data_IF_610570553333
#
_entry.id   IF_610570553333
#
_cell.length_a   1.000
_cell.length_b   1.000
_cell.length_c   1.000
_cell.angle_alpha   90.00
_cell.angle_beta   90.00
_cell.angle_gamma   90.00
#
_symmetry.space_group_name_H-M   'P 1'
#
loop_
_entity.id
_entity.type
_entity.pdbx_description
1 polymer ?
#
# COMPACT_ATOMS: atom_id res chain seq x y z
N UNK A 1 12.03 41.26 -37.17
CA UNK A 1 12.28 39.80 -36.63
C UNK A 1 11.36 39.76 -35.45
N UNK A 2 9.93 39.19 -35.88
CA UNK A 2 8.85 39.52 -34.48
C UNK A 2 9.34 37.86 -33.58
N UNK A 3 10.01 37.87 -32.48
CA UNK A 3 9.21 36.72 -31.82
C UNK A 3 8.14 36.42 -31.33
N UNK A 4 7.54 35.04 -32.08
CA UNK A 4 6.54 35.02 -31.99
C UNK A 4 6.84 33.81 -30.66
N UNK A 5 5.88 34.56 -29.19
CA UNK A 5 5.54 33.18 -28.53
C UNK A 5 4.51 32.54 -28.68
N UNK A 6 5.15 31.17 -28.85
CA UNK A 6 3.84 30.42 -29.55
C UNK A 6 3.48 29.97 -27.79
N UNK A 7 2.08 29.85 -27.34
CA UNK A 7 1.60 29.10 -26.35
C UNK A 7 1.47 27.92 -26.65
N UNK A 8 2.27 27.26 -26.48
CA UNK A 8 2.14 25.72 -26.53
C UNK A 8 0.69 25.08 -25.34
N UNK A 9 -0.73 25.59 -26.19
CA UNK A 9 -1.58 24.81 -25.09
C UNK A 9 -1.80 23.41 -24.67
N UNK A 10 -0.53 22.91 -23.69
CA UNK A 10 -0.75 21.45 -23.25
C UNK A 10 -2.27 20.93 -22.76
N UNK A 11 -2.42 19.79 -24.25
CA UNK A 11 -3.34 18.94 -24.50
C UNK A 11 -3.57 18.40 -23.12
N UNK A 12 -4.59 18.24 -22.15
CA UNK A 12 -5.05 17.35 -21.10
C UNK A 12 -4.54 15.97 -21.86
N UNK A 13 -3.47 15.07 -21.29
CA UNK A 13 -3.17 14.22 -21.71
C UNK A 13 -3.70 12.92 -21.11
N UNK A 14 -4.84 12.06 -21.76
CA UNK A 14 -5.03 11.29 -21.43
C UNK A 14 -4.38 10.23 -20.37
N UNK A 15 -4.89 9.79 -19.60
CA UNK A 15 -4.72 8.66 -18.24
C UNK A 15 -3.21 8.44 -18.53
N UNK A 16 -2.48 9.14 -18.58
CA UNK A 16 -1.19 8.37 -18.32
C UNK A 16 -1.02 7.91 -16.45
N UNK A 17 -1.07 6.88 -16.47
CA UNK A 17 -1.30 5.82 -14.93
C UNK A 17 0.53 6.21 -14.42
N UNK A 18 0.38 7.04 -13.03
CA UNK A 18 1.38 7.22 -12.55
C UNK A 18 1.84 6.22 -11.56
N UNK A 19 0.76 5.03 -11.50
CA UNK A 19 1.43 3.68 -11.52
C UNK A 19 2.68 2.76 -12.06
N UNK A 20 3.41 3.57 -13.02
CA UNK A 20 4.35 3.53 -14.45
C UNK A 20 5.43 4.39 -14.16
N UNK A 21 5.70 5.30 -12.93
CA UNK A 21 6.68 6.03 -12.75
C UNK A 21 7.82 4.47 -11.96
N UNK A 22 8.58 4.66 -12.59
CA UNK A 22 9.88 3.87 -12.05
C UNK A 22 10.74 4.45 -11.19
N UNK A 23 10.89 3.99 -9.79
CA UNK A 23 12.23 4.89 -9.54
C UNK A 23 13.32 3.80 -8.40
N UNK A 24 14.59 4.39 -9.20
CA UNK A 24 15.46 3.51 -9.08
C UNK A 24 16.15 3.81 -7.27
N UNK A 25 16.93 2.77 -6.83
CA UNK A 25 17.87 2.90 -5.66
C UNK A 25 19.15 2.63 -6.00
N UNK A 26 19.61 2.88 -4.91
CA UNK A 26 21.38 2.45 -4.87
C UNK A 26 21.96 3.36 -5.98
N UNK A 27 21.45 4.26 -7.14
CA UNK A 27 21.96 4.91 -7.97
C UNK A 27 22.70 6.16 -7.50
N UNK A 28 23.56 6.55 -8.09
CA UNK A 28 24.41 7.79 -8.05
C UNK A 28 23.79 8.57 -8.18
N UNK A 29 24.30 9.81 -7.03
CA UNK A 29 23.40 11.03 -6.35
C UNK A 29 23.82 11.87 -7.64
N UNK A 30 23.03 12.55 -8.35
CA UNK A 30 23.00 13.62 -8.85
C UNK A 30 23.69 15.16 -8.40
N UNK A 31 22.93 14.80 -7.16
CA UNK A 31 23.03 16.48 -6.37
C UNK A 31 24.52 16.05 -5.03
N UNK A 32 24.83 15.09 -5.10
CA UNK A 32 25.95 14.35 -4.17
C UNK A 32 26.75 13.41 -4.81
N UNK A 33 28.17 14.14 -5.33
CA UNK A 33 29.00 13.29 -5.82
C UNK A 33 29.71 12.26 -4.80
N UNK A 34 29.78 10.87 -5.63
CA UNK A 34 30.21 9.54 -4.73
C UNK A 34 29.27 9.64 -3.73
N UNK A 35 28.06 9.87 -3.53
CA UNK A 35 27.23 8.94 -2.90
C UNK A 35 25.85 8.36 -3.34
N UNK A 36 24.84 7.69 -2.71
CA UNK A 36 23.97 6.88 -3.53
C UNK A 36 22.72 7.62 -3.25
N UNK A 37 21.67 7.91 -4.21
CA UNK A 37 20.62 8.20 -3.87
C UNK A 37 19.40 7.27 -4.38
N UNK A 38 17.89 7.58 -4.05
CA UNK A 38 16.53 6.79 -4.87
C UNK A 38 16.51 8.41 -6.05
N UNK A 39 16.46 7.52 -7.01
CA UNK A 39 15.77 8.46 -8.29
C UNK A 39 15.00 7.94 -9.46
N UNK A 40 14.11 9.17 -9.25
CA UNK A 40 13.01 8.55 -10.30
C UNK A 40 13.05 8.72 -11.44
N UNK A 41 12.58 7.84 -12.78
CA UNK A 41 12.76 8.57 -13.94
C UNK A 41 12.36 9.52 -14.39
N UNK A 42 12.04 10.49 -15.68
CA UNK A 42 11.87 11.72 -16.26
C UNK A 42 10.07 11.62 -15.65
N UNK A 43 10.19 12.73 -15.35
CA UNK A 43 8.58 13.05 -14.78
C UNK A 43 7.85 14.47 -16.37
N UNK A 44 8.65 15.04 -16.89
CA UNK A 44 8.25 15.85 -17.49
C UNK A 44 6.88 15.60 -18.64
N UNK A 45 6.44 14.16 -18.73
CA UNK A 45 6.03 13.73 -19.36
C UNK A 45 4.13 13.95 -18.77
N UNK A 46 4.32 13.68 -17.38
CA UNK A 46 3.58 13.58 -16.81
C UNK A 46 2.82 14.78 -16.01
N UNK A 47 3.83 15.82 -15.67
CA UNK A 47 3.80 16.70 -14.63
C UNK A 47 4.54 17.91 -14.75
N UNK A 48 4.31 18.54 -14.75
CA UNK A 48 5.02 20.39 -14.74
C UNK A 48 5.81 20.49 -13.08
N UNK A 49 7.09 21.03 -12.87
CA UNK A 49 7.51 21.20 -11.49
C UNK A 49 6.73 21.79 -10.51
N UNK A 50 5.77 22.88 -11.02
CA UNK A 50 5.04 24.00 -10.06
C UNK A 50 4.34 22.64 -9.31
N UNK A 51 3.52 22.16 -10.30
CA UNK A 51 2.30 21.10 -9.66
C UNK A 51 3.33 20.16 -8.38
N UNK A 52 4.10 19.21 -9.44
CA UNK A 52 4.99 18.51 -8.57
C UNK A 52 4.95 19.10 -7.49
N UNK A 53 5.97 20.22 -7.25
CA UNK A 53 6.47 20.70 -5.51
C UNK A 53 5.17 20.85 -4.86
N UNK A 54 3.92 21.56 -5.30
CA UNK A 54 2.99 22.24 -4.64
C UNK A 54 2.19 20.93 -4.14
N UNK A 55 1.69 19.73 -4.80
CA UNK A 55 1.64 18.67 -4.48
C UNK A 55 2.29 17.83 -3.32
N UNK A 56 3.69 17.87 -3.36
CA UNK A 56 4.35 17.47 -2.15
C UNK A 56 4.28 18.11 -0.76
N UNK A 57 4.47 19.54 -1.11
CA UNK A 57 3.94 20.41 0.05
C UNK A 57 2.86 20.22 0.76
N UNK A 58 1.92 20.14 -0.22
CA UNK A 58 0.05 19.57 0.48
C UNK A 58 0.33 18.27 0.92
N UNK A 59 1.11 17.15 0.78
CA UNK A 59 1.61 15.92 0.88
C UNK A 59 1.64 16.11 2.49
N UNK A 60 3.03 16.66 2.52
CA UNK A 60 3.82 16.90 3.81
C UNK A 60 2.89 17.87 4.84
N UNK A 61 2.44 18.79 4.77
CA UNK A 61 1.33 19.61 5.83
C UNK A 61 -0.17 18.75 6.07
N UNK A 62 -0.46 17.97 4.93
CA UNK A 62 -1.40 17.59 5.47
C UNK A 62 -1.74 15.86 4.86
N UNK A 63 -0.57 14.81 5.53
CA UNK A 63 -0.46 13.31 4.99
C UNK A 63 -1.80 12.42 5.00
N UNK A 64 -2.11 11.87 4.28
CA UNK A 64 -3.19 11.14 4.17
C UNK A 64 -3.19 10.15 5.84
N UNK A 65 -4.75 10.56 6.32
CA UNK A 65 -4.59 9.55 7.23
C UNK A 65 -5.17 7.64 6.68
N UNK A 66 -3.77 6.71 6.53
CA UNK A 66 -3.62 5.58 5.91
C UNK A 66 -2.70 4.96 7.20
N UNK A 67 -2.68 3.40 7.01
CA UNK A 67 -1.74 2.82 8.29
C UNK A 67 -2.40 2.94 9.60
N UNK A 68 -0.81 3.51 10.73
CA UNK A 68 -1.45 3.91 11.91
C UNK A 68 -1.45 5.61 12.41
N UNK A 69 -1.50 6.15 11.08
CA UNK A 69 -1.61 7.38 11.26
C UNK A 69 -2.98 7.63 11.33
N UNK A 70 -3.32 8.53 12.82
CA UNK A 70 -4.52 8.72 12.82
C UNK A 70 -5.07 10.23 12.54
N UNK A 71 -3.87 11.00 13.01
CA UNK A 71 -4.00 12.79 13.24
C UNK A 71 -2.62 13.05 13.10
N UNK A 72 -2.85 14.67 12.63
CA UNK A 72 -1.86 15.08 12.37
C UNK A 72 -2.17 17.14 12.38
N UNK A 73 -1.23 17.08 13.53
CA UNK A 73 -1.58 18.83 13.68
C UNK A 73 -0.31 19.55 12.82
N UNK A 74 -0.72 20.89 11.83
CA UNK A 74 0.43 21.57 11.74
C UNK A 74 0.66 22.42 12.33
N UNK A 75 1.68 23.10 12.34
CA UNK A 75 2.32 24.45 12.75
C UNK A 75 3.02 25.45 11.75
N UNK A 76 2.78 26.05 11.21
CA UNK A 76 3.30 26.77 10.26
C UNK A 76 4.40 27.59 11.10
N UNK A 77 5.67 27.59 10.45
CA UNK A 77 6.69 28.73 11.22
C UNK A 77 6.76 29.90 10.17
N UNK A 78 6.92 29.36 8.88
CA UNK A 78 7.16 30.98 7.95
C UNK A 78 6.64 30.26 6.55
N UNK A 79 6.64 30.77 5.59
CA UNK A 79 6.92 30.66 4.13
C UNK A 79 7.50 29.02 3.71
N UNK A 80 8.56 29.24 4.01
CA UNK A 80 9.81 28.16 3.86
C UNK A 80 9.58 26.98 4.91
N UNK A 81 9.57 27.21 6.39
CA UNK A 81 9.52 26.41 7.02
C UNK A 81 8.23 26.23 7.99
N UNK A 82 7.71 24.53 8.67
CA UNK A 82 6.30 23.79 9.59
C UNK A 82 7.04 22.89 9.73
N UNK A 83 6.27 22.32 11.02
CA UNK A 83 6.19 21.25 11.46
C UNK A 83 4.79 20.64 11.78
N UNK A 84 4.91 18.89 11.68
CA UNK A 84 3.33 18.43 11.52
C UNK A 84 4.14 17.76 13.37
N UNK A 85 3.22 17.41 13.70
CA UNK A 85 2.99 16.14 14.98
C UNK A 85 1.75 15.43 14.51
N UNK A 86 2.38 14.01 14.36
CA UNK A 86 1.62 12.69 13.80
C UNK A 86 1.32 12.17 14.83
N UNK A 87 0.35 11.59 14.74
CA UNK A 87 -0.46 11.27 15.88
C UNK A 87 -0.46 9.54 15.43
N UNK A 88 -0.23 8.42 16.08
CA UNK A 88 -0.27 6.99 15.38
C UNK A 88 -0.63 6.20 16.45
N UNK A 89 -1.78 5.30 15.83
CA UNK A 89 -2.22 4.49 16.74
C UNK A 89 -2.45 2.80 16.23
N UNK A 90 -1.51 1.81 17.47
CA UNK A 90 -1.67 0.83 17.38
C UNK A 90 -2.61 -0.46 17.32
N UNK A 91 -3.77 0.37 17.27
CA UNK A 91 -5.13 0.26 17.35
C UNK A 91 -5.46 -0.83 18.81
N UNK A 92 -6.20 -1.92 19.09
CA UNK A 92 -6.59 -2.43 20.07
C UNK A 92 -5.24 -3.87 20.04
N UNK A 93 -5.61 -3.98 19.06
CA UNK A 93 -4.01 -5.18 19.01
C UNK A 93 -3.10 -5.26 19.57
N UNK A 94 -2.76 -3.45 18.67
CA UNK A 94 -1.03 -3.30 19.44
C UNK A 94 -1.08 -3.44 20.83
N UNK A 95 -2.21 -2.40 21.17
CA UNK A 95 -2.25 -2.48 22.94
C UNK A 95 -1.94 -3.81 23.58
N UNK A 96 -2.85 -4.91 23.09
CA UNK A 96 -2.75 -5.82 23.36
C UNK A 96 -1.10 -7.05 23.31
N UNK A 97 -0.51 -6.05 22.43
CA UNK A 97 0.84 -6.78 22.50
C UNK A 97 1.43 -5.70 23.24
N UNK A 98 0.79 -4.80 23.98
CA UNK A 98 2.22 -4.02 25.14
C UNK A 98 2.95 -2.73 23.83
N UNK A 99 2.10 -2.21 22.92
CA UNK A 99 2.46 -1.38 22.19
C UNK A 99 1.78 0.12 22.48
N UNK A 100 2.48 1.03 22.76
CA UNK A 100 1.91 2.45 23.22
C UNK A 100 1.63 2.66 21.73
N UNK A 101 0.29 3.66 21.67
CA UNK A 101 0.18 4.80 20.95
C UNK A 101 1.32 5.65 21.13
N UNK A 102 1.73 6.23 19.93
CA UNK A 102 3.09 7.25 19.76
C UNK A 102 2.83 8.11 18.97
N UNK A 103 3.66 8.89 19.08
CA UNK A 103 3.87 10.50 18.30
C UNK A 103 4.98 10.98 18.02
N UNK A 104 5.18 11.66 16.37
CA UNK A 104 5.92 12.03 15.88
C UNK A 104 6.50 13.20 15.71
N UNK A 105 7.18 14.33 15.97
CA UNK A 105 7.14 15.91 15.25
C UNK A 105 8.27 15.62 14.12
N UNK A 106 8.00 16.63 13.04
CA UNK A 106 8.48 16.59 11.81
C UNK A 106 8.48 18.01 11.40
N UNK A 107 9.90 18.54 11.54
CA UNK A 107 10.44 19.83 10.92
C UNK A 107 10.70 19.71 9.38
N UNK A 108 10.06 20.34 8.63
CA UNK A 108 10.42 20.54 7.44
C UNK A 108 10.75 22.06 7.19
N UNK A 109 11.68 22.02 6.51
CA UNK A 109 12.44 23.53 5.68
C UNK A 109 12.71 22.76 3.92
N UNK A 110 11.92 24.12 2.94
CA UNK A 110 11.83 23.86 1.60
C UNK A 110 12.85 24.97 0.94
N UNK A 111 13.20 24.65 -0.19
CA UNK A 111 13.49 25.55 -0.71
C UNK A 111 12.78 25.52 -2.49
N UNK A 112 12.11 26.27 -2.70
CA UNK A 112 11.58 26.11 -3.97
C UNK A 112 12.38 26.84 -5.47
N UNK A 113 13.19 27.50 -5.31
CA UNK A 113 14.61 27.91 -6.11
C UNK A 113 14.92 26.58 -6.53
N UNK A 114 15.66 26.15 -5.17
CA UNK A 114 16.96 25.35 -5.00
C UNK A 114 16.62 23.44 -5.47
N UNK A 115 15.04 23.30 -5.29
CA UNK A 115 14.32 22.19 -5.47
C UNK A 115 14.55 21.67 -4.24
N UNK A 116 14.70 22.15 -2.95
CA UNK A 116 15.23 21.18 -1.60
C UNK A 116 14.27 20.95 -0.97
N UNK A 117 13.79 19.79 -0.38
CA UNK A 117 12.98 19.30 0.72
C UNK A 117 13.99 18.68 1.77
N UNK A 118 13.86 19.42 3.22
CA UNK A 118 14.37 18.89 4.25
C UNK A 118 13.55 18.41 5.31
N UNK A 119 13.12 17.14 5.69
CA UNK A 119 12.10 16.91 7.04
C UNK A 119 13.21 16.36 7.73
N UNK A 120 13.15 16.72 9.31
CA UNK A 120 13.59 16.51 10.27
C UNK A 120 12.29 15.69 11.13
N UNK A 121 12.71 14.21 11.28
CA UNK A 121 11.27 13.33 12.28
C UNK A 121 12.67 13.29 13.52
N UNK A 122 11.64 13.70 14.81
CA UNK A 122 11.64 13.12 16.12
C UNK A 122 10.72 12.76 16.65
N UNK A 123 11.33 11.77 17.67
CA UNK A 123 10.23 10.51 18.50
C UNK A 123 9.78 11.52 19.21
N UNK A 124 8.77 10.91 20.62
CA UNK A 124 8.33 11.88 21.79
C UNK A 124 9.44 11.84 22.58
N UNK A 125 10.39 11.34 22.48
CA UNK A 125 11.33 12.23 23.58
C UNK A 125 12.58 13.27 22.92
N UNK A 126 12.19 13.82 22.37
CA UNK A 126 12.29 14.63 21.16
C UNK A 126 14.16 14.59 20.38
N UNK A 127 14.08 12.75 20.53
CA UNK A 127 15.62 12.41 19.59
C UNK A 127 15.38 12.38 18.00
N UNK A 128 16.21 13.20 17.06
CA UNK A 128 16.16 12.79 16.05
C UNK A 128 16.46 11.79 15.62
N UNK A 129 15.20 10.84 14.81
CA UNK A 129 14.91 9.62 14.44
C UNK A 129 15.91 9.38 12.80
N UNK A 130 15.60 10.66 12.31
CA UNK A 130 15.52 10.40 10.97
C UNK A 130 15.56 12.14 10.17
N UNK A 131 16.57 12.41 9.21
CA UNK A 131 16.32 13.18 8.68
C UNK A 131 16.45 12.55 6.99
N UNK A 132 15.12 13.25 6.62
CA UNK A 132 14.98 12.90 5.30
C UNK A 132 15.37 14.07 4.18
N UNK A 133 15.79 13.93 3.09
CA UNK A 133 16.45 14.88 1.81
C UNK A 133 15.54 14.81 0.93
N UNK A 134 15.02 15.81 -0.03
CA UNK A 134 13.71 15.11 -1.08
C UNK A 134 14.49 16.14 -2.35
N UNK A 135 15.04 15.90 -3.44
CA UNK A 135 15.06 16.88 -4.40
C UNK A 135 14.67 17.59 -6.07
N UNK A 136 14.06 17.95 -5.93
CA UNK A 136 13.24 17.82 -7.23
C UNK A 136 14.33 18.56 -7.88
N UNK A 137 14.56 17.48 -9.03
CA UNK A 137 15.62 18.33 -10.43
C UNK A 137 14.73 18.94 -11.47
N UNK A 138 15.19 19.82 -12.40
CA UNK A 138 14.20 20.57 -13.29
C UNK A 138 14.13 20.36 -14.67
N UNK A 139 15.67 19.88 -15.07
CA UNK A 139 15.71 19.34 -16.37
C UNK A 139 16.72 18.12 -16.56
N UNK A 140 16.55 16.99 -16.58
CA UNK A 140 14.94 16.41 -16.78
C UNK A 140 14.49 16.85 -15.45
N UNK A 141 12.83 16.53 -14.99
CA UNK A 141 12.06 16.79 -14.28
C UNK A 141 12.19 15.34 -13.58
N UNK A 142 12.77 15.09 -12.20
CA UNK A 142 13.11 14.14 -11.40
C UNK A 142 13.17 14.83 -9.64
N UNK A 143 12.79 13.35 -9.16
CA UNK A 143 12.99 13.64 -7.64
C UNK A 143 13.96 12.48 -7.27
N UNK A 144 15.06 13.32 -6.74
CA UNK A 144 16.01 12.55 -5.83
C UNK A 144 15.48 12.35 -4.72
N UNK A 145 15.54 11.38 -3.94
CA UNK A 145 15.44 10.96 -2.30
C UNK A 145 16.24 9.97 -1.67
N UNK A 146 16.99 10.58 -0.35
CA UNK A 146 17.32 9.43 0.35
C UNK A 146 17.11 10.31 1.86
N UNK A 147 17.85 9.09 2.91
CA UNK A 147 17.86 9.42 4.47
C UNK A 147 18.44 9.39 5.24
N UNK A 148 18.96 9.93 5.70
CA UNK A 148 20.28 9.49 7.33
C UNK A 148 19.52 9.41 8.38
N UNK A 149 20.13 8.47 9.20
CA UNK A 149 19.83 7.56 10.26
C UNK A 149 20.83 7.74 10.56
N UNK A 150 21.35 8.37 12.21
CA UNK A 150 22.05 8.77 12.22
C UNK A 150 24.08 8.38 11.76
N UNK A 151 24.09 9.83 10.69
CA UNK A 151 25.11 9.98 10.16
C UNK A 151 25.14 8.86 8.78
N UNK A 152 24.47 7.40 9.05
CA UNK A 152 24.22 6.70 7.97
C UNK A 152 23.31 6.90 6.45
N UNK A 153 23.87 8.00 5.65
CA UNK A 153 22.92 7.88 4.31
C UNK A 153 22.34 6.45 3.62
N UNK A 154 20.97 6.30 3.52
CA UNK A 154 20.32 5.28 3.06
C UNK A 154 19.49 5.52 1.96
N UNK A 155 19.82 4.99 0.84
CA UNK A 155 19.21 4.99 -0.50
C UNK A 155 18.63 3.92 -1.08
N UNK A 156 18.17 2.85 -0.26
CA UNK A 156 17.79 1.57 -0.74
C UNK A 156 16.32 1.49 -1.02
N UNK A 157 15.93 -0.15 -1.29
CA UNK A 157 14.60 -0.15 -1.91
C UNK A 157 13.43 0.39 -1.01
N UNK A 158 13.61 0.65 0.37
CA UNK A 158 12.56 0.73 1.02
C UNK A 158 12.54 2.57 0.94
N UNK A 159 13.24 3.15 0.33
CA UNK A 159 13.35 4.72 0.18
C UNK A 159 12.81 4.98 -1.05
N UNK A 160 12.90 3.98 -2.53
CA UNK A 160 12.64 3.96 -3.38
C UNK A 160 10.99 3.90 -3.28
N UNK A 161 10.41 3.29 -2.67
CA UNK A 161 8.98 2.73 -2.14
C UNK A 161 8.43 4.17 -1.48
N UNK A 162 8.56 4.56 -0.67
CA UNK A 162 8.59 5.65 -0.05
C UNK A 162 8.32 7.56 -0.80
N UNK A 163 9.35 7.02 -1.87
CA UNK A 163 9.62 8.09 -2.73
C UNK A 163 8.35 7.86 -3.64
N UNK A 164 8.36 6.68 -4.60
CA UNK A 164 7.20 6.16 -5.24
C UNK A 164 5.90 6.73 -4.69
N UNK A 165 5.49 6.35 -3.69
CA UNK A 165 4.22 7.04 -2.79
C UNK A 165 3.78 8.05 -2.84
N UNK A 166 5.21 8.71 -2.39
CA UNK A 166 5.03 10.29 -2.21
C UNK A 166 4.96 11.04 -3.34
N UNK A 167 5.10 10.39 -4.57
CA UNK A 167 4.98 10.98 -6.14
C UNK A 167 3.61 10.50 -6.81
N UNK A 168 2.85 9.49 -6.10
CA UNK A 168 1.73 9.09 -6.02
C UNK A 168 0.59 10.16 -5.55
N UNK A 169 0.96 10.11 -4.19
CA UNK A 169 -0.04 10.69 -3.62
C UNK A 169 0.01 12.34 -3.74
N UNK A 170 1.27 12.67 -3.96
CA UNK A 170 0.98 14.14 -4.43
C UNK A 170 0.27 14.62 -5.50
N UNK A 171 0.40 13.60 -6.40
CA UNK A 171 -0.62 14.18 -7.62
C UNK A 171 -1.90 13.53 -6.86
N UNK A 172 -2.37 12.91 -6.46
CA UNK A 172 -3.65 12.85 -5.99
C UNK A 172 -4.05 14.08 -5.40
N UNK A 173 -3.18 14.33 -4.19
CA UNK A 173 -3.32 15.98 -3.40
C UNK A 173 -3.83 16.82 -4.04
N UNK A 174 -3.39 17.08 -5.66
CA UNK A 174 -3.64 18.19 -6.45
C UNK A 174 -4.82 18.01 -7.32
N UNK A 175 -4.99 16.92 -7.37
CA UNK A 175 -6.83 16.26 -8.53
C UNK A 175 -7.77 15.87 -7.45
N UNK A 176 -8.00 16.83 -6.81
CA UNK A 176 -8.96 16.04 -5.48
C UNK A 176 -10.58 16.23 -6.75
N UNK A 177 -10.71 16.67 -7.40
CA UNK A 177 -11.63 16.83 -8.78
C UNK A 177 -11.65 15.44 -9.83
N UNK A 178 -10.23 15.17 -9.84
CA UNK A 178 -10.46 13.75 -10.41
C UNK A 178 -10.55 12.79 -9.67
N UNK A 179 -11.93 11.97 -9.82
CA UNK A 179 -11.88 11.09 -9.40
C UNK A 179 -11.18 10.25 -8.59
N UNK A 180 -10.93 9.58 -7.39
CA UNK A 180 -10.18 8.49 -7.52
C UNK A 180 -10.06 7.41 -8.37
N UNK A 181 -10.28 7.54 -9.82
CA UNK A 181 -10.90 6.75 -10.95
C UNK A 181 -9.36 5.45 -10.50
N UNK A 182 -9.84 4.36 -9.61
CA UNK A 182 -9.27 3.45 -9.23
C UNK A 182 -8.44 2.68 -8.33
N UNK A 183 -8.59 3.96 -6.92
CA UNK A 183 -7.84 3.97 -6.21
C UNK A 183 -9.63 3.32 -5.06
N UNK A 184 -8.92 1.94 -5.14
CA UNK A 184 -10.25 1.07 -3.53
C UNK A 184 -10.05 1.58 -2.23
N UNK A 185 -10.93 2.50 -1.83
CA UNK A 185 -11.51 2.64 -0.67
C UNK A 185 -11.77 2.37 0.58
N UNK A 186 -10.81 1.77 1.64
CA UNK A 186 -11.17 0.40 2.35
C UNK A 186 -11.68 1.54 3.89
N UNK A 187 -12.78 1.59 4.52
CA UNK A 187 -13.26 1.90 6.04
C UNK A 187 -12.56 0.76 6.94
N UNK A 188 -12.06 1.25 8.17
CA UNK A 188 -11.65 0.31 9.10
C UNK A 188 -12.91 0.53 9.85
N UNK A 189 -13.01 -0.20 10.50
CA UNK A 189 -14.08 -0.48 11.59
C UNK A 189 -15.40 0.18 11.52
N UNK A 190 -15.96 0.17 10.49
CA UNK A 190 -17.24 0.38 9.39
C UNK A 190 -18.58 -0.40 10.47
N UNK A 191 -19.57 -0.04 10.62
CA UNK A 191 -20.95 -0.74 10.57
C UNK A 191 -21.00 -1.77 10.12
N UNK A 192 -20.99 -3.40 10.52
CA UNK A 192 -21.00 -4.79 9.86
C UNK A 192 -22.06 -4.41 9.15
N UNK A 193 -22.01 -4.84 7.30
CA UNK A 193 -23.36 -5.03 6.30
C UNK A 193 -23.85 -6.14 6.84
N UNK A 194 -23.56 -7.21 7.20
CA UNK A 194 -23.55 -8.71 7.76
C UNK A 194 -24.33 -8.96 8.83
N UNK A 195 -23.87 -7.89 10.53
CA UNK A 195 -23.93 -8.41 11.63
C UNK A 195 -24.39 -7.30 12.16
N UNK A 196 -25.57 -6.90 12.67
CA UNK A 196 -26.40 -5.98 13.76
C UNK A 196 -25.11 -5.41 14.91
N UNK A 197 -24.63 -3.64 15.15
CA UNK A 197 -24.26 -3.24 16.14
C UNK A 197 -22.71 -4.59 16.10
N UNK A 198 -21.92 -4.88 14.85
CA UNK A 198 -20.83 -5.63 14.83
C UNK A 198 -19.52 -4.40 14.09
N UNK A 199 -18.71 -5.37 13.94
CA UNK A 199 -17.29 -4.10 12.79
C UNK A 199 -17.16 -5.13 11.79
N UNK A 200 -16.16 -4.33 10.98
CA UNK A 200 -15.69 -4.75 9.51
C UNK A 200 -15.30 -3.58 8.93
N UNK A 201 -13.44 -4.45 8.28
CA UNK A 201 -13.25 -3.34 7.24
C UNK A 201 -14.59 -3.52 5.96
N UNK A 202 -14.78 -2.11 5.42
CA UNK A 202 -15.63 -2.44 4.55
C UNK A 202 -15.27 -1.23 3.15
N UNK A 203 -14.95 -1.82 1.85
CA UNK A 203 -14.66 -1.29 0.82
C UNK A 203 -15.85 -0.07 0.53
N UNK A 204 -15.29 0.77 -0.44
CA UNK A 204 -16.40 1.86 -0.89
C UNK A 204 -16.75 1.02 -1.93
N UNK A 205 -17.88 1.09 -2.71
CA UNK A 205 -18.35 0.52 -4.12
C UNK A 205 -17.26 0.82 -5.24
N UNK A 206 -17.38 -0.54 -5.45
CA UNK A 206 -16.04 -1.48 -6.54
C UNK A 206 -16.95 -1.19 -7.67
N UNK A 207 -18.06 -0.83 -8.10
CA UNK A 207 -18.44 -0.86 -9.39
C UNK A 207 -17.81 -0.25 -10.50
N UNK A 208 -16.64 0.42 -10.25
CA UNK A 208 -15.91 1.22 -11.54
C UNK A 208 -14.48 0.62 -11.80
N UNK A 209 -14.63 -0.37 -10.77
CA UNK A 209 -13.36 -2.05 -11.18
C UNK A 209 -13.49 -3.38 -11.74
N UNK A 210 -14.82 -3.58 -11.62
CA UNK A 210 -15.64 -4.82 -11.83
C UNK A 210 -16.64 -4.53 -12.36
N UNK A 211 -17.10 -5.50 -13.84
CA UNK A 211 -18.39 -5.50 -14.21
C UNK A 211 -19.79 -6.05 -13.35
N UNK A 212 -19.00 -7.23 -12.59
CA UNK A 212 -20.02 -7.83 -11.44
C UNK A 212 -19.55 -8.52 -10.66
N UNK A 213 -20.35 -8.43 -9.43
CA UNK A 213 -19.93 -9.38 -8.46
C UNK A 213 -19.60 -11.04 -8.81
N UNK A 214 -19.39 -11.78 -10.06
CA UNK A 214 -19.19 -12.62 -9.86
C UNK A 214 -17.44 -12.80 -10.69
N UNK A 215 -17.05 -11.60 -11.09
CA UNK A 215 -15.89 -11.27 -11.46
C UNK A 215 -15.36 -11.05 -10.62
N UNK A 216 -15.58 -10.00 -9.49
CA UNK A 216 -14.87 -9.74 -8.52
C UNK A 216 -14.45 -11.38 -7.33
N UNK A 217 -15.58 -12.32 -7.72
CA UNK A 217 -15.37 -13.39 -6.57
C UNK A 217 -14.54 -14.44 -7.13
N UNK A 218 -14.85 -14.72 -8.49
CA UNK A 218 -13.69 -15.94 -9.32
C UNK A 218 -12.26 -14.92 -9.03
N UNK A 219 -11.94 -13.75 -9.25
CA UNK A 219 -10.76 -13.18 -9.36
C UNK A 219 -10.37 -13.80 -7.94
N UNK A 220 -11.29 -13.03 -6.94
CA UNK A 220 -10.47 -13.26 -5.24
C UNK A 220 -10.40 -15.25 -5.17
N UNK A 221 -10.97 -16.23 -5.78
CA UNK A 221 -10.72 -17.35 -5.79
C UNK A 221 -9.26 -17.88 -6.30
N UNK A 222 -9.61 -16.83 -7.45
CA UNK A 222 -8.17 -16.80 -8.22
C UNK A 222 -6.75 -16.60 -7.71
N UNK A 223 -6.63 -15.52 -7.03
CA UNK A 223 -5.46 -14.95 -6.25
C UNK A 223 -5.51 -15.82 -5.15
N UNK A 224 -6.61 -16.27 -4.55
CA UNK A 224 -6.32 -17.39 -2.96
C UNK A 224 -5.48 -18.19 -3.50
N UNK A 225 -5.87 -18.59 -4.40
CA UNK A 225 -5.01 -19.56 -5.55
C UNK A 225 -3.60 -19.89 -5.48
N UNK A 226 -3.57 -18.37 -6.29
CA UNK A 226 -2.20 -18.28 -6.69
C UNK A 226 -0.73 -18.01 -5.24
N UNK A 227 0.07 -18.88 -5.67
CA UNK A 227 1.46 -18.66 -4.73
C UNK A 227 1.18 -16.89 -4.54
N UNK A 228 1.78 -16.89 -3.10
CA UNK A 228 2.17 -15.38 -2.92
C UNK A 228 3.53 -14.95 -3.98
N UNK A 229 3.82 -14.36 -4.54
CA UNK A 229 4.80 -13.66 -5.60
C UNK A 229 6.05 -14.28 -5.54
N UNK A 230 6.74 -15.86 -5.91
CA UNK A 230 7.74 -16.28 -5.52
C UNK A 230 9.05 -15.44 -6.17
N UNK A 231 8.85 -15.11 -7.14
CA UNK A 231 9.66 -14.31 -7.46
C UNK A 231 10.22 -13.03 -6.61
N UNK A 232 8.90 -12.15 -6.26
CA UNK A 232 9.23 -11.22 -5.39
C UNK A 232 10.04 -11.44 -4.24
N UNK A 233 9.01 -12.62 -3.58
CA UNK A 233 9.82 -13.11 -2.28
C UNK A 233 11.30 -13.24 -2.37
N UNK A 234 11.87 -14.09 -3.30
CA UNK A 234 12.69 -14.07 -3.02
C UNK A 234 14.21 -12.84 -3.36
N UNK A 235 13.11 -11.64 -3.60
CA UNK A 235 14.10 -10.58 -4.00
C UNK A 235 14.07 -9.35 -3.19
N UNK A 236 13.52 -9.41 -1.53
CA UNK A 236 13.55 -8.88 -0.54
C UNK A 236 13.06 -9.59 0.74
N UNK A 237 12.77 -8.98 1.78
CA UNK A 237 13.36 -9.12 3.34
C UNK A 237 11.87 -9.73 3.27
N UNK A 238 10.86 -10.46 2.56
CA UNK A 238 9.60 -10.76 3.02
C UNK A 238 10.21 -12.18 3.55
N UNK A 239 9.41 -12.58 4.49
CA UNK A 239 9.21 -14.17 4.79
C UNK A 239 9.67 -14.89 3.46
N UNK A 240 10.17 -15.89 3.42
CA UNK A 240 10.64 -16.71 2.07
C UNK A 240 9.41 -18.15 2.46
N UNK A 241 8.63 -18.22 1.30
CA UNK A 241 8.08 -19.67 1.17
C UNK A 241 8.70 -20.29 0.83
N UNK A 242 9.04 -21.37 1.69
CA UNK A 242 9.54 -22.84 1.31
C UNK A 242 8.42 -23.68 0.68
N UNK A 243 7.22 -23.85 0.75
CA UNK A 243 6.93 -24.57 0.16
C UNK A 243 5.04 -23.72 0.05
N UNK A 244 4.52 -24.09 -1.17
CA UNK A 244 2.90 -23.79 -1.46
C UNK A 244 2.29 -24.35 -2.65
N UNK A 245 1.19 -24.91 -1.79
CA UNK A 245 0.75 -26.15 -2.25
C UNK A 245 -1.15 -25.77 -2.53
N UNK A 246 -1.71 -26.19 -3.80
CA UNK A 246 -3.47 -26.04 -3.77
C UNK A 246 -3.76 -27.31 -3.69
N UNK A 247 -4.62 -27.85 -2.91
CA UNK A 247 -5.36 -28.93 -2.77
C UNK A 247 -6.97 -28.53 -2.79
N UNK A 248 -7.22 -29.07 -4.50
CA UNK A 248 -8.83 -29.04 -5.09
C UNK A 248 -9.66 -30.01 -4.14
N UNK A 249 -10.68 -29.82 -3.06
CA UNK A 249 -11.64 -30.37 -2.65
C UNK A 249 -12.78 -30.59 -3.53
N UNK A 250 -13.55 -29.42 -3.95
CA UNK A 250 -14.53 -29.29 -4.45
C UNK A 250 -14.50 -28.20 -5.35
N UNK A 251 -15.41 -27.57 -6.01
CA UNK A 251 -15.65 -26.52 -7.15
C UNK A 251 -15.82 -25.31 -5.80
N UNK A 252 -16.21 -25.67 -4.58
CA UNK A 252 -16.88 -24.64 -3.67
C UNK A 252 -15.59 -24.58 -2.24
N UNK A 253 -14.52 -25.73 -2.27
CA UNK A 253 -14.16 -25.91 -1.08
C UNK A 253 -12.18 -26.45 -1.69
N UNK A 254 -11.07 -25.56 -1.03
CA UNK A 254 -10.12 -25.85 -1.60
C UNK A 254 -8.86 -25.97 0.04
N UNK A 255 -8.00 -25.95 -0.17
CA UNK A 255 -6.88 -25.82 0.67
C UNK A 255 -5.52 -25.31 0.01
N UNK A 256 -5.01 -24.26 0.74
CA UNK A 256 -3.69 -23.56 0.33
C UNK A 256 -2.53 -24.11 1.83
N UNK A 257 -1.11 -25.38 1.10
CA UNK A 257 -0.83 -25.23 2.38
C UNK A 257 0.78 -24.53 2.45
N UNK A 258 0.98 -23.39 3.36
CA UNK A 258 2.06 -22.64 3.43
C UNK A 258 3.13 -23.21 4.39
N UNK A 259 4.46 -23.46 4.02
CA UNK A 259 5.20 -23.58 4.59
C UNK A 259 6.25 -22.28 4.46
N UNK A 260 6.57 -21.46 5.80
CA UNK A 260 7.70 -20.36 5.88
C UNK A 260 8.64 -20.69 6.34
N UNK A 261 10.19 -20.56 6.00
CA UNK A 261 11.39 -20.63 6.54
C UNK A 261 11.45 -20.11 7.86
N UNK A 262 12.07 -20.36 8.76
CA UNK A 262 11.64 -19.96 10.41
C UNK A 262 12.57 -18.62 10.47
N UNK A 263 14.07 -18.96 9.43
CA UNK A 263 15.05 -17.92 9.75
C UNK A 263 14.47 -16.55 8.97
N UNK A 264 14.14 -16.50 8.09
CA UNK A 264 13.05 -15.19 7.45
C UNK A 264 11.93 -14.65 8.05
N UNK A 265 11.14 -15.83 8.80
CA UNK A 265 10.36 -15.21 9.52
C UNK A 265 10.59 -13.68 10.76
N UNK A 266 11.62 -14.39 11.01
CA UNK A 266 12.58 -13.58 12.27
C UNK A 266 12.43 -12.16 11.72
N UNK A 267 13.48 -12.06 10.52
CA UNK A 267 13.96 -10.58 9.83
C UNK A 267 12.56 -9.98 9.08
N UNK A 268 11.56 -10.79 8.79
CA UNK A 268 10.52 -10.21 7.43
C UNK A 268 9.56 -9.71 8.46
N UNK A 269 9.55 -9.89 9.75
CA UNK A 269 8.36 -9.02 10.74
C UNK A 269 8.60 -7.67 10.37
N UNK A 270 9.84 -7.14 11.06
CA UNK A 270 10.23 -5.87 10.98
C UNK A 270 10.05 -5.07 9.69
N UNK A 271 10.17 -5.86 8.58
CA UNK A 271 9.35 -5.19 7.15
C UNK A 271 8.03 -5.09 6.87
N UNK A 272 7.62 -6.53 7.51
CA UNK A 272 6.32 -6.38 7.38
C UNK A 272 4.97 -5.37 8.03
N UNK A 273 5.42 -4.65 9.07
CA UNK A 273 5.49 -3.49 9.57
C UNK A 273 4.92 -2.37 8.37
N UNK A 274 5.92 -2.41 7.14
CA UNK A 274 5.89 -1.86 5.76
C UNK A 274 5.59 -2.41 4.29
N UNK A 275 5.46 -3.77 4.22
CA UNK A 275 4.80 -4.74 3.46
C UNK A 275 3.48 -5.62 3.54
N UNK A 276 2.78 -5.47 2.56
CA UNK A 276 1.71 -6.26 2.72
C UNK A 276 1.82 -8.08 2.02
N UNK A 277 1.99 -8.76 2.52
CA UNK A 277 1.93 -10.44 2.32
C UNK A 277 0.70 -10.78 2.75
N UNK A 278 0.02 -12.26 2.47
CA UNK A 278 -1.18 -12.88 3.05
C UNK A 278 -1.04 -12.51 4.45
N UNK A 279 -1.26 -11.86 4.96
CA UNK A 279 -1.30 -11.65 6.91
C UNK A 279 -1.74 -12.77 7.82
N UNK A 280 -2.55 -13.18 7.33
CA UNK A 280 -3.48 -14.01 7.59
C UNK A 280 -2.74 -15.26 8.24
N UNK A 281 -1.86 -15.90 7.59
CA UNK A 281 -0.45 -16.95 7.64
C UNK A 281 0.25 -16.76 8.78
N UNK A 282 0.62 -15.40 8.69
CA UNK A 282 1.70 -14.42 9.41
C UNK A 282 1.27 -14.20 10.63
N UNK A 283 0.17 -14.04 11.06
CA UNK A 283 -0.63 -14.08 12.41
C UNK A 283 -0.90 -15.14 13.13
N UNK A 284 -0.87 -15.91 12.22
CA UNK A 284 -0.37 -16.91 12.30
C UNK A 284 0.64 -17.80 13.40
N UNK A 285 1.25 -17.54 12.59
CA UNK A 285 2.81 -18.03 12.48
C UNK A 285 2.99 -17.09 13.85
N UNK A 286 3.18 -15.94 14.05
CA UNK A 286 3.69 -15.19 15.28
C UNK A 286 2.25 -15.52 16.56
N UNK A 287 0.89 -15.79 16.22
CA UNK A 287 1.01 -16.45 17.18
C UNK A 287 1.25 -18.03 18.05
N UNK A 288 1.21 -18.75 17.43
CA UNK A 288 1.33 -20.26 17.54
C UNK A 288 3.04 -20.65 17.82
N UNK A 289 4.30 -19.86 16.85
CA UNK A 289 5.26 -20.04 16.87
C UNK A 289 5.80 -21.19 15.56
N UNK A 290 4.58 -21.54 15.10
CA UNK A 290 4.62 -22.84 14.17
C UNK A 290 5.47 -22.15 12.69
N UNK A 291 5.54 -22.85 11.97
CA UNK A 291 6.45 -22.41 10.88
C UNK A 291 5.79 -23.02 9.53
N UNK A 292 4.56 -23.46 9.80
CA UNK A 292 3.22 -24.50 8.73
C UNK A 292 2.68 -23.84 9.04
N UNK A 293 1.44 -23.51 8.27
CA UNK A 293 0.11 -22.78 8.29
C UNK A 293 -1.02 -23.87 7.40
N UNK A 294 -2.10 -24.17 7.65
CA UNK A 294 -2.82 -24.92 6.68
C UNK A 294 -4.62 -24.06 6.30
N UNK A 295 -4.50 -23.48 5.24
CA UNK A 295 -5.58 -22.63 5.15
C UNK A 295 -6.61 -23.33 4.20
N UNK A 296 -7.54 -23.49 5.04
CA UNK A 296 -8.95 -23.91 4.25
C UNK A 296 -10.14 -22.97 4.31
N UNK A 297 -10.27 -22.61 2.11
CA UNK A 297 -10.94 -21.82 1.98
C UNK A 297 -12.23 -22.59 1.79
N UNK A 298 -13.64 -22.03 2.22
CA UNK A 298 -14.89 -22.24 2.22
C UNK A 298 -15.78 -21.21 1.17
N UNK A 299 -15.88 -21.69 0.14
CA UNK A 299 -16.57 -20.56 -0.81
C UNK A 299 -17.83 -20.79 -1.32
N UNK A 300 -19.16 -19.95 -0.69
CA UNK A 300 -20.70 -20.24 -0.27
C UNK A 300 -20.35 -19.08 -1.65
N UNK A 301 -20.77 -19.89 -2.46
CA UNK A 301 -21.27 -18.15 -3.58
C UNK A 301 -23.15 -18.19 -3.53
N UNK A 302 -23.31 -18.91 -2.69
CA UNK A 302 -25.31 -17.79 -2.43
C UNK A 302 -24.79 -17.50 -1.36
N UNK A 303 -24.24 -17.43 -0.66
CA UNK A 303 -24.19 -16.32 0.12
C UNK A 303 -23.33 -14.93 0.17
N UNK A 304 -22.72 -14.67 -1.48
CA UNK A 304 -21.49 -14.54 -1.72
C UNK A 304 -19.88 -14.32 -0.86
N UNK A 305 -20.11 -15.24 -0.16
CA UNK A 305 -19.04 -15.63 1.08
C UNK A 305 -17.51 -15.83 0.61
N UNK A 306 -16.61 -15.63 1.27
CA UNK A 306 -15.59 -16.99 1.45
C UNK A 306 -15.19 -17.03 2.68
N UNK A 307 -14.49 -18.10 3.21
CA UNK A 307 -14.38 -18.25 4.54
C UNK A 307 -12.92 -18.96 4.50
N UNK A 308 -11.89 -18.26 5.07
CA UNK A 308 -10.82 -18.71 4.97
C UNK A 308 -10.25 -19.51 6.61
N UNK A 309 -10.26 -20.52 6.62
CA UNK A 309 -9.88 -21.01 8.55
C UNK A 309 -8.28 -21.03 8.06
N UNK A 310 -7.68 -20.70 8.69
CA UNK A 310 -6.26 -20.85 9.11
C UNK A 310 -5.80 -21.87 10.66
N UNK A 311 -5.50 -22.89 10.23
CA UNK A 311 -4.66 -23.65 11.21
C UNK A 311 -3.65 -23.74 11.00
N UNK A 312 -3.13 -24.15 12.51
CA UNK A 312 -1.46 -24.35 12.35
C UNK A 312 -0.83 -25.37 12.16
N UNK A 313 0.25 -25.92 12.29
CA UNK A 313 0.72 -27.52 11.95
C UNK A 313 0.44 -28.77 12.96
N UNK A 314 -0.63 -28.09 14.14
CA UNK A 314 -1.40 -29.79 14.51
C UNK A 314 -2.73 -29.77 14.67
N UNK A 315 -3.15 -29.24 13.62
CA UNK A 315 -4.89 -28.95 12.85
C UNK A 315 -5.36 -28.36 13.66
N UNK A 316 -4.41 -27.16 14.94
CA UNK A 316 -5.62 -26.15 15.66
C UNK A 316 -5.89 -25.11 14.93
N UNK A 317 -7.46 -24.38 14.61
CA UNK A 317 -7.77 -23.38 14.29
C UNK A 317 -7.33 -22.09 14.83
N UNK A 318 -6.80 -21.29 14.52
CA UNK A 318 -5.96 -20.42 14.68
C UNK A 318 -6.88 -19.03 14.60
N UNK A 319 -7.21 -18.85 13.14
CA UNK A 319 -8.54 -17.56 13.29
C UNK A 319 -9.38 -18.36 11.53
N UNK A 320 -10.29 -17.32 11.67
CA UNK A 320 -11.26 -17.40 10.18
C UNK A 320 -11.61 -16.21 10.12
N UNK A 321 -11.12 -15.86 8.82
CA UNK A 321 -10.77 -14.43 7.98
C UNK A 321 -12.25 -14.62 7.04
N UNK A 322 -13.34 -13.78 7.50
CA UNK A 322 -14.76 -13.88 6.56
C UNK A 322 -14.28 -12.55 5.49
N UNK A 323 -14.69 -12.78 4.25
CA UNK A 323 -14.92 -12.18 3.03
C UNK A 323 -16.01 -12.06 2.01
N UNK A 324 -17.35 -11.24 2.42
CA UNK A 324 -18.30 -11.13 2.09
C UNK A 324 -18.35 -9.87 0.67
N UNK A 325 -18.90 -10.42 -0.46
CA UNK A 325 -19.34 -9.35 -1.66
C UNK A 325 -20.87 -9.19 -1.45
N UNK A 326 -20.97 -7.97 -1.89
CA UNK A 326 -22.21 -7.08 -1.77
C UNK A 326 -22.03 -6.81 -3.21
N UNK A 327 -23.69 -6.76 -3.83
CA UNK A 327 -24.18 -6.78 -5.69
C UNK A 327 -24.60 -5.20 -5.51
N UNK A 328 -24.89 -4.30 -4.80
CA UNK A 328 -25.64 -3.00 -4.81
C UNK A 328 -25.19 -2.58 -3.75
N UNK A 329 -24.28 -1.19 -4.04
CA UNK A 329 -23.08 -1.49 -4.86
C UNK A 329 -22.59 -2.22 -4.42
N UNK A 330 -21.69 -2.43 -5.65
CA UNK A 330 -20.55 -3.47 -5.16
C UNK A 330 -19.41 -3.64 -3.90
N UNK A 331 -19.65 -3.94 -3.01
CA UNK A 331 -18.83 -4.29 -2.32
C UNK A 331 -18.08 -5.11 -1.69
N UNK A 332 -16.75 -5.01 -0.80
CA UNK A 332 -16.30 -5.98 0.22
C UNK A 332 -16.54 -5.47 1.42
N UNK A 333 -17.07 -6.69 2.17
CA UNK A 333 -16.92 -6.75 3.80
C UNK A 333 -15.98 -7.79 3.78
N UNK A 334 -15.09 -7.32 5.27
CA UNK A 334 -14.43 -8.19 5.67
C UNK A 334 -14.15 -8.22 7.38
N UNK A 335 -14.33 -9.50 7.85
CA UNK A 335 -13.48 -9.18 9.55
C UNK A 335 -12.95 -10.85 9.76
N UNK A 336 -12.34 -10.82 11.06
CA UNK A 336 -11.52 -11.71 11.26
C UNK A 336 -12.27 -12.40 12.72
N UNK A 337 -12.91 -14.03 12.91
CA UNK A 337 -13.01 -14.59 14.01
C UNK A 337 -12.07 -14.53 14.42
N UNK A 338 -11.73 -14.60 15.75
CA UNK A 338 -10.43 -15.06 16.71
C UNK A 338 -10.97 -15.62 18.12
N UNK A 339 -10.82 -16.87 18.58
CA UNK A 339 -11.16 -16.79 19.62
C UNK A 339 -12.89 -16.54 20.08
N UNK A 340 -13.74 -17.07 19.22
CA UNK A 340 -15.06 -16.65 18.97
C UNK A 340 -15.20 -14.63 19.32
N UNK A 341 -14.16 -14.23 19.25
CA UNK A 341 -14.43 -13.06 18.92
C UNK A 341 -14.20 -12.53 17.57
N UNK A 342 -15.09 -11.64 16.99
CA UNK A 342 -15.29 -10.97 15.93
C UNK A 342 -13.98 -9.45 15.69
N UNK A 343 -13.22 -9.59 14.61
CA UNK A 343 -12.32 -8.46 14.97
C UNK A 343 -12.80 -7.54 13.48
N UNK A 344 -12.14 -6.32 13.55
CA UNK A 344 -11.33 -5.76 12.55
C UNK A 344 -10.51 -4.90 12.44
N UNK A 345 -10.64 -4.08 11.49
CA UNK A 345 -9.55 -2.94 11.75
C UNK A 345 -8.83 -2.54 10.75
N UNK A 346 -7.44 -1.81 10.88
CA UNK A 346 -6.69 -0.87 9.37
C UNK A 346 -6.12 -2.07 8.94
N UNK A 347 -5.45 -2.87 10.00
CA UNK A 347 -4.55 -4.28 9.29
C UNK A 347 -5.96 -5.42 8.37
N UNK A 348 -6.94 -5.54 8.45
CA UNK A 348 -7.46 -6.03 7.87
C UNK A 348 -7.72 -5.33 6.74
N UNK A 349 -7.82 -3.55 6.50
CA UNK A 349 -8.29 -3.01 5.36
C UNK A 349 -6.91 -3.07 4.30
N UNK A 350 -6.18 -3.14 5.00
CA UNK A 350 -4.84 -3.04 4.40
C UNK A 350 -4.72 -4.85 3.44
N UNK A 351 -4.74 -5.58 4.48
CA UNK A 351 -4.76 -7.17 3.78
C UNK A 351 -5.68 -7.10 2.26
N UNK A 352 -7.07 -6.60 2.86
CA UNK A 352 -7.89 -6.49 1.43
C UNK A 352 -7.88 -5.47 0.57
N UNK A 353 -7.30 -4.52 0.67
CA UNK A 353 -7.06 -3.53 -0.33
C UNK A 353 -5.77 -4.35 -1.35
N UNK A 354 -4.87 -4.82 -0.73
CA UNK A 354 -3.54 -5.81 -1.47
C UNK A 354 -4.13 -6.87 -2.31
N UNK A 355 -5.36 -7.76 -1.77
CA UNK A 355 -5.74 -8.60 -2.73
C UNK A 355 -6.91 -7.96 -4.04
N UNK A 356 -7.53 -6.84 -3.21
CA UNK A 356 -8.39 -6.74 -4.14
C UNK A 356 -7.29 -5.67 -5.56
N UNK A 357 -6.51 -5.35 -4.98
CA UNK A 357 -5.52 -4.13 -6.41
C UNK A 357 -5.20 -5.24 -7.24
N UNK A 358 -4.48 -6.13 -6.63
CA UNK A 358 -4.11 -7.34 -7.42
C UNK A 358 -5.14 -8.02 -8.44
N UNK A 359 -6.63 -7.90 -8.09
CA UNK A 359 -7.32 -8.63 -8.89
C UNK A 359 -7.45 -7.59 -10.00
N UNK A 360 -7.83 -6.44 -9.52
CA UNK A 360 -7.88 -5.19 -10.64
C UNK A 360 -6.88 -5.40 -11.57
N UNK A 361 -5.37 -5.50 -11.24
CA UNK A 361 -5.02 -5.64 -11.87
C UNK A 361 -5.16 -6.35 -13.18
N UNK A 362 -5.12 -7.68 -12.32
CA UNK A 362 -5.17 -8.57 -13.52
C UNK A 362 -6.63 -8.84 -14.66
N UNK A 363 -7.62 -8.21 -13.90
CA UNK A 363 -8.57 -7.49 -14.43
C UNK A 363 -8.43 -6.72 -15.73
N UNK A 364 -7.76 -5.82 -15.97
CA UNK A 364 -7.43 -4.53 -16.25
C UNK A 364 -6.20 -4.95 -17.81
N UNK A 365 -5.15 -6.02 -17.11
CA UNK A 365 -4.28 -6.94 -18.30
C UNK A 365 -5.36 -7.32 -19.31
N UNK A 366 -6.19 -8.29 -18.45
CA UNK A 366 -6.92 -9.43 -19.09
C UNK A 366 -8.08 -8.70 -20.50
N UNK A 367 -8.38 -7.35 -19.65
CA UNK A 367 -9.23 -6.29 -20.84
C UNK A 367 -8.36 -5.81 -21.68
N UNK A 368 -7.26 -5.36 -21.80
CA UNK A 368 -6.36 -4.83 -22.86
C UNK A 368 -5.66 -5.70 -23.92
N UNK A 369 -5.59 -7.18 -23.06
CA UNK A 369 -5.63 -8.43 -24.23
C UNK A 369 -6.55 -8.87 -24.90
N UNK A 370 -7.91 -8.48 -24.28
CA UNK A 370 -8.54 -8.78 -25.22
C UNK A 370 -9.02 -7.79 -26.39
N UNK A 371 -8.81 -6.64 -26.08
CA UNK A 371 -9.06 -5.65 -26.84
C UNK A 371 -7.84 -5.45 -28.09
N UNK A 372 -6.73 -5.69 -27.78
CA UNK A 372 -5.89 -5.84 -28.69
C UNK A 372 -5.62 -7.36 -29.57
N UNK A 373 -6.56 -8.16 -29.08
CA UNK A 373 -6.92 -9.09 -30.34
C UNK A 373 -8.29 -8.76 -30.96
N UNK A 374 -8.84 -8.52 -30.89
CA UNK A 374 -10.02 -7.47 -31.76
C UNK A 374 -9.81 -6.45 -32.65
N UNK A 375 -8.59 -5.79 -32.98
CA UNK A 375 -8.38 -5.04 -33.14
C UNK A 375 -7.23 -5.29 -33.91
N UNK A 376 -6.50 -6.53 -33.90
CA UNK A 376 -5.98 -7.13 -35.02
C UNK A 376 -6.89 -7.97 -35.89
N UNK A 377 -7.76 -8.26 -35.88
CA UNK A 377 -8.86 -9.05 -36.29
C UNK A 377 -9.87 -8.60 -37.52
N UNK A 378 -9.66 -7.23 -37.36
CA UNK A 378 -10.59 -6.25 -38.02
C UNK A 378 -9.48 -5.67 -38.76
#
# INVERSE_FOLDING_TARGET
>A
RGCSMGNSAVRPTDDLEVSKITVDFDVESPSCSGLKSVLSQPLDEYIDYDTLWSGLIKLLKDPPKHGLLTKTELKEICETEFSTRNFFSVGSFGKLLGFEDFQTVEHVRVDYAAGDIKSERYDQNDNLVQTTYTKIHREPLRVESWFEVPQVRIADRAVSIMAKDSLTRGRQAMNPSGSSEGAIVMTPDAESLSGDGQKSAVSDPLDDHFADLDQLFKGWIAAAKQSPNWEEQQKGDLPKVNKFEVKEISESEFNTITVVDGDSLDKGFDTLQRVATPVDSLLAFRSTGDRTTISVYICDRSKAEICNQVFNHHGTLVMSVFCRFYEDPLRVEVWVEQAQARRSGRIHCVMVWTFLSKIIQEFKQASVAMTGELENDL
#
